data_IF_798763309644
#
_entry.id   IF_798763309644
#
_cell.length_a   1.000
_cell.length_b   1.000
_cell.length_c   1.000
_cell.angle_alpha   90.00
_cell.angle_beta   90.00
_cell.angle_gamma   90.00
#
_symmetry.space_group_name_H-M   'P 1'
#
loop_
_entity.id
_entity.type
_entity.pdbx_description
1 polymer ?
#
# COMPACT_ATOMS: atom_id res chain seq x y z
N UNK A 1 4.03 -10.71 34.73
CA UNK A 1 2.88 -10.93 34.81
C UNK A 1 2.37 -10.56 33.41
N UNK A 2 1.86 -11.97 32.54
CA UNK A 2 1.05 -11.86 31.72
C UNK A 2 1.26 -11.33 30.38
N UNK A 3 1.87 -11.76 29.30
CA UNK A 3 1.64 -11.62 28.22
C UNK A 3 0.16 -12.15 27.67
N UNK A 4 -0.63 -11.55 27.49
CA UNK A 4 -1.60 -12.50 26.65
C UNK A 4 -1.38 -12.31 25.23
N UNK A 5 -0.97 -13.10 24.25
CA UNK A 5 -0.26 -12.66 22.92
C UNK A 5 -1.83 -12.78 22.49
N UNK A 6 -2.58 -12.13 22.03
CA UNK A 6 -3.78 -11.88 21.27
C UNK A 6 -3.63 -13.25 20.20
N UNK A 7 -4.51 -14.21 20.27
CA UNK A 7 -4.45 -15.37 19.56
C UNK A 7 -4.35 -14.80 17.91
N UNK A 8 -3.00 -15.35 17.28
CA UNK A 8 -2.65 -14.67 15.92
C UNK A 8 -4.01 -14.85 15.31
N UNK A 9 -4.36 -14.24 14.37
CA UNK A 9 -5.61 -14.42 13.96
C UNK A 9 -5.05 -14.80 12.34
N UNK A 10 -5.44 -16.21 12.76
CA UNK A 10 -4.87 -17.17 10.90
C UNK A 10 -5.72 -17.10 9.86
N UNK A 11 -5.02 -16.46 8.93
CA UNK A 11 -5.24 -16.40 7.42
C UNK A 11 -5.57 -16.98 6.77
N UNK A 12 -6.53 -17.10 6.07
CA UNK A 12 -7.26 -17.89 5.20
C UNK A 12 -7.31 -17.47 3.80
N UNK A 13 -7.16 -18.59 2.96
CA UNK A 13 -6.93 -18.05 1.30
C UNK A 13 -8.31 -18.79 0.59
N UNK A 14 -8.94 -17.87 -0.14
CA UNK A 14 -10.13 -18.79 -0.97
C UNK A 14 -10.03 -18.56 -2.58
N UNK A 15 -9.48 -19.78 -3.24
CA UNK A 15 -9.17 -20.03 -4.97
C UNK A 15 -10.58 -20.32 -5.55
N UNK A 16 -10.74 -19.83 -6.63
CA UNK A 16 -11.97 -20.25 -7.59
C UNK A 16 -10.98 -19.60 -8.97
N UNK A 17 -11.33 -20.69 -10.20
CA UNK A 17 -11.09 -20.43 -11.31
C UNK A 17 -11.97 -19.05 -12.18
N UNK A 18 -11.88 -18.44 -12.46
CA UNK A 18 -12.00 -17.58 -13.75
C UNK A 18 -12.04 -17.22 -15.06
N UNK A 19 -12.08 -16.29 -15.93
CA UNK A 19 -11.46 -16.11 -16.86
C UNK A 19 -11.09 -14.71 -17.03
N UNK A 20 -10.01 -14.52 -18.26
CA UNK A 20 -9.21 -13.61 -18.55
C UNK A 20 -10.19 -12.35 -18.33
N UNK A 21 -11.28 -12.32 -18.61
CA UNK A 21 -12.26 -11.02 -18.83
C UNK A 21 -13.00 -10.29 -17.83
N UNK A 22 -12.72 -11.65 -16.58
CA UNK A 22 -13.62 -11.75 -15.14
C UNK A 22 -12.27 -10.98 -14.80
N UNK A 23 -11.09 -11.75 -14.46
CA UNK A 23 -9.92 -11.26 -13.99
C UNK A 23 -9.86 -9.73 -14.39
N UNK A 24 -9.63 -8.93 -15.56
CA UNK A 24 -9.32 -7.53 -16.07
C UNK A 24 -10.53 -6.87 -15.35
N UNK A 25 -11.38 -7.31 -15.28
CA UNK A 25 -13.08 -6.33 -15.01
C UNK A 25 -13.25 -6.54 -13.40
N UNK A 26 -11.94 -7.16 -12.63
CA UNK A 26 -11.92 -6.96 -10.98
C UNK A 26 -10.74 -5.89 -10.86
N UNK A 27 -10.68 -5.10 -11.48
CA UNK A 27 -9.19 -4.01 -11.36
C UNK A 27 -10.02 -2.72 -10.89
N UNK A 28 -10.42 -2.43 -9.32
CA UNK A 28 -10.88 -1.81 -9.03
C UNK A 28 -11.69 -1.55 -7.36
N UNK A 29 -12.04 -0.74 -6.48
CA UNK A 29 -12.86 -1.12 -5.81
C UNK A 29 -14.03 -1.89 -5.42
N UNK A 30 -14.13 -3.28 -4.93
CA UNK A 30 -15.47 -4.03 -5.48
C UNK A 30 -16.29 -3.98 -4.13
N UNK A 31 -17.03 -2.76 -4.76
CA UNK A 31 -18.24 -2.38 -3.38
C UNK A 31 -18.80 -2.95 -2.55
N UNK A 32 -18.79 -4.38 -3.30
CA UNK A 32 -19.42 -5.67 -2.35
C UNK A 32 -18.76 -5.85 -0.88
N UNK A 33 -17.53 -5.82 -0.94
CA UNK A 33 -16.68 -6.00 0.28
C UNK A 33 -16.27 -4.36 1.35
N UNK A 34 -16.64 -3.50 0.85
CA UNK A 34 -16.11 -2.64 1.71
C UNK A 34 -17.29 -1.93 2.60
N UNK A 35 -18.08 -2.68 3.25
CA UNK A 35 -19.38 -2.26 4.26
C UNK A 35 -18.86 -3.89 5.15
N UNK A 36 -17.18 -4.74 4.94
CA UNK A 36 -16.86 -5.60 5.17
C UNK A 36 -16.08 -4.86 6.77
N UNK A 37 -15.66 -5.57 8.06
CA UNK A 37 -14.48 -5.05 9.09
C UNK A 37 -13.41 -5.03 8.62
N UNK A 38 -13.19 -6.03 8.16
CA UNK A 38 -11.87 -6.35 7.57
C UNK A 38 -12.14 -6.95 6.14
N UNK A 39 -12.35 -6.53 4.92
CA UNK A 39 -12.15 -6.74 3.15
C UNK A 39 -11.21 -7.86 3.01
N UNK A 40 -11.54 -8.96 2.23
CA UNK A 40 -10.56 -9.18 1.80
C UNK A 40 -9.79 -8.80 0.40
N UNK A 41 -8.14 -9.01 0.56
CA UNK A 41 -7.62 -8.81 -0.35
C UNK A 41 -7.83 -9.37 -1.61
N UNK A 42 -8.07 -9.19 -2.58
CA UNK A 42 -8.34 -10.18 -3.84
C UNK A 42 -7.14 -10.00 -4.92
N UNK A 43 -6.46 -11.05 -5.71
CA UNK A 43 -5.28 -10.86 -6.51
C UNK A 43 -5.91 -12.02 -7.94
N UNK A 44 -5.78 -11.48 -8.98
CA UNK A 44 -6.40 -12.57 -9.93
C UNK A 44 -4.91 -12.74 -10.39
N UNK A 45 -4.66 -13.89 -11.35
CA UNK A 45 -3.65 -14.53 -11.75
C UNK A 45 -3.92 -15.05 -12.92
N UNK A 46 -2.99 -15.60 -13.79
CA UNK A 46 -2.72 -16.88 -14.51
C UNK A 46 -2.80 -18.22 -13.79
N UNK A 47 -3.14 -18.85 -13.62
CA UNK A 47 -3.04 -20.14 -13.00
C UNK A 47 -2.04 -21.17 -13.93
N UNK A 48 -1.75 -21.26 -15.21
CA UNK A 48 -1.37 -22.32 -15.69
C UNK A 48 -0.30 -21.06 -16.60
N UNK A 49 1.02 -21.23 -16.76
CA UNK A 49 1.90 -21.10 -17.51
C UNK A 49 1.99 -20.88 -18.78
N UNK A 50 1.32 -22.26 -19.41
CA UNK A 50 1.48 -22.79 -20.73
C UNK A 50 0.33 -22.44 -21.51
N UNK A 51 -1.26 -22.07 -20.57
CA UNK A 51 -2.44 -21.72 -21.05
C UNK A 51 -2.80 -20.63 -20.82
N UNK A 52 -2.57 -18.96 -21.56
CA UNK A 52 -2.87 -18.18 -21.23
C UNK A 52 -4.61 -17.67 -20.94
N UNK A 53 -5.23 -18.45 -21.09
CA UNK A 53 -6.78 -18.61 -20.97
C UNK A 53 -7.12 -19.10 -19.72
N UNK A 54 -6.27 -19.72 -18.68
CA UNK A 54 -6.63 -20.24 -17.55
C UNK A 54 -6.17 -19.44 -16.42
N UNK A 55 -7.33 -18.66 -15.88
CA UNK A 55 -6.97 -17.46 -14.89
C UNK A 55 -8.26 -18.06 -13.85
N UNK A 56 -7.23 -17.51 -12.51
CA UNK A 56 -8.03 -17.95 -10.82
C UNK A 56 -8.04 -16.47 -10.30
N UNK A 57 -8.89 -16.43 -9.29
CA UNK A 57 -9.23 -15.82 -8.35
C UNK A 57 -8.58 -16.03 -6.94
N UNK A 58 -7.80 -15.33 -6.38
CA UNK A 58 -7.38 -15.58 -5.06
C UNK A 58 -8.39 -14.30 -4.25
N UNK A 59 -8.57 -15.02 -3.10
CA UNK A 59 -9.31 -13.75 -2.46
C UNK A 59 -8.64 -14.32 -0.80
N UNK A 60 -8.20 -13.49 -0.26
CA UNK A 60 -6.99 -13.44 1.59
C UNK A 60 -7.86 -12.85 2.44
N UNK A 61 -8.56 -13.48 3.37
CA UNK A 61 -9.47 -12.96 4.54
C UNK A 61 -8.02 -13.36 5.93
N UNK A 62 -8.26 -12.13 6.65
CA UNK A 62 -8.02 -12.32 8.00
C UNK A 62 -9.40 -12.63 8.76
N UNK A 63 -8.99 -14.10 9.09
CA UNK A 63 -9.85 -15.25 9.86
C UNK A 63 -10.88 -16.02 8.64
N UNK A 64 -11.01 -16.91 9.12
CA UNK A 64 -11.98 -18.22 8.55
C UNK A 64 -13.12 -17.35 7.14
N UNK A 65 -13.02 -17.57 5.99
CA UNK A 65 -14.12 -17.44 5.39
C UNK A 65 -15.66 -17.38 5.67
N UNK A 66 -16.81 -16.78 5.74
CA UNK A 66 -18.08 -16.59 5.85
C UNK A 66 -18.32 -17.56 4.58
N UNK A 67 -19.85 -18.57 4.43
CA UNK A 67 -20.26 -18.45 3.52
C UNK A 67 -20.86 -17.48 2.64
N UNK A 68 -21.19 -16.40 3.26
CA UNK A 68 -21.25 -15.05 2.64
C UNK A 68 -20.62 -14.32 1.67
N UNK A 69 -19.27 -14.33 2.42
CA UNK A 69 -18.18 -13.94 1.42
C UNK A 69 -18.04 -14.75 0.80
N UNK A 70 -17.75 -16.04 0.50
CA UNK A 70 -17.29 -17.02 -0.50
C UNK A 70 -18.49 -17.00 -1.38
N UNK A 71 -19.94 -16.74 -1.08
CA UNK A 71 -21.01 -16.61 -2.06
C UNK A 71 -20.57 -14.87 -2.87
N UNK A 72 -19.97 -14.17 -1.97
CA UNK A 72 -19.63 -12.52 -2.81
C UNK A 72 -18.85 -12.55 -4.07
N UNK A 73 -17.95 -13.29 -3.70
CA UNK A 73 -16.39 -14.09 -4.59
C UNK A 73 -17.06 -14.53 -5.74
N UNK A 74 -18.10 -15.51 -5.86
CA UNK A 74 -18.90 -16.55 -6.43
C UNK A 74 -19.80 -15.53 -7.50
N UNK A 75 -19.74 -14.37 -7.36
CA UNK A 75 -20.58 -13.04 -7.90
C UNK A 75 -19.52 -12.45 -9.01
N UNK A 76 -18.60 -12.26 -8.42
CA UNK A 76 -17.08 -11.46 -9.36
C UNK A 76 -16.67 -12.51 -10.31
N UNK A 77 -16.51 -13.47 -9.99
CA UNK A 77 -16.57 -14.48 -10.83
C UNK A 77 -17.36 -15.59 -11.37
N UNK A 78 -18.54 -15.12 -12.10
CA UNK A 78 -19.43 -15.86 -12.55
C UNK A 78 -19.37 -17.00 -13.37
N UNK A 79 -18.21 -17.32 -13.81
CA UNK A 79 -18.03 -18.31 -15.20
C UNK A 79 -17.60 -19.90 -13.43
N UNK A 80 -16.96 -19.27 -12.32
CA UNK A 80 -17.17 -20.10 -11.39
C UNK A 80 -18.81 -20.96 -10.56
N UNK A 81 -19.82 -19.87 -10.89
CA UNK A 81 -20.88 -20.46 -10.24
C UNK A 81 -21.18 -21.54 -9.85
N UNK A 82 -20.82 -22.39 -10.65
CA UNK A 82 -20.49 -24.00 -10.40
C UNK A 82 -19.71 -24.64 -9.63
N UNK A 83 -18.11 -24.04 -9.25
CA UNK A 83 -17.39 -24.51 -9.10
C UNK A 83 -16.59 -24.64 -7.61
N UNK A 84 -16.36 -25.73 -7.40
CA UNK A 84 -16.09 -25.69 -5.61
C UNK A 84 -14.92 -24.67 -5.41
N UNK A 85 -15.11 -23.53 -4.39
CA UNK A 85 -13.55 -22.94 -3.96
C UNK A 85 -12.89 -23.65 -2.80
N UNK A 86 -11.63 -23.46 -3.40
CA UNK A 86 -10.52 -24.14 -2.69
C UNK A 86 -10.10 -22.90 -1.81
N UNK A 87 -10.38 -23.49 -0.47
CA UNK A 87 -10.44 -22.49 1.28
C UNK A 87 -9.37 -23.56 2.07
N UNK A 88 -8.37 -22.62 2.02
CA UNK A 88 -6.75 -23.44 2.82
C UNK A 88 -6.66 -21.94 3.91
N UNK A 89 -6.26 -22.79 5.05
CA UNK A 89 -5.59 -21.97 6.64
C UNK A 89 -4.24 -21.33 6.06
N UNK A 90 -3.77 -20.16 5.88
CA UNK A 90 -2.51 -20.40 5.50
C UNK A 90 -1.76 -19.98 6.92
N UNK A 91 -0.27 -20.27 6.81
CA UNK A 91 0.43 -20.52 8.12
C UNK A 91 1.23 -19.08 8.15
N UNK A 92 1.74 -18.13 9.21
CA UNK A 92 1.91 -16.54 9.24
C UNK A 92 2.63 -16.62 8.24
N UNK A 93 3.88 -17.44 8.10
CA UNK A 93 4.98 -17.41 6.95
C UNK A 93 4.71 -17.52 5.63
N UNK A 94 3.43 -18.07 5.41
CA UNK A 94 2.27 -18.50 4.00
C UNK A 94 2.40 -16.81 3.59
N UNK A 95 1.42 -16.68 4.64
CA UNK A 95 0.51 -15.37 4.35
C UNK A 95 1.40 -13.91 3.83
N UNK A 96 2.77 -13.78 4.72
CA UNK A 96 3.54 -12.53 4.26
C UNK A 96 4.52 -13.33 2.76
N UNK A 97 4.80 -14.15 3.00
CA UNK A 97 5.19 -15.28 1.30
C UNK A 97 4.35 -14.55 -0.08
N UNK A 98 2.58 -15.26 0.12
CA UNK A 98 1.66 -14.93 -0.67
C UNK A 98 1.28 -13.28 -0.93
N UNK A 99 1.37 -12.59 0.23
CA UNK A 99 0.96 -11.06 -0.60
C UNK A 99 2.46 -10.54 -1.24
N UNK A 100 3.20 -11.21 -1.17
CA UNK A 100 4.39 -10.89 -2.13
C UNK A 100 4.54 -11.37 -3.03
N UNK A 101 4.16 -12.92 -3.23
CA UNK A 101 3.67 -13.80 -4.92
C UNK A 101 2.98 -12.76 -5.78
N UNK A 102 3.69 -11.93 -6.66
CA UNK A 102 3.16 -11.26 -7.87
C UNK A 102 3.67 -9.71 -7.92
N UNK A 103 4.55 -9.42 -7.22
CA UNK A 103 4.78 -7.84 -7.07
C UNK A 103 5.99 -7.51 -7.65
N UNK A 104 5.85 -7.54 -9.05
CA UNK A 104 6.83 -7.16 -9.63
C UNK A 104 7.51 -5.58 -9.57
N UNK A 105 9.02 -5.66 -9.41
CA UNK A 105 9.46 -4.03 -9.25
C UNK A 105 9.18 -2.85 -10.00
N UNK A 106 8.46 -2.08 -9.36
CA UNK A 106 7.73 -0.92 -10.15
C UNK A 106 8.78 0.29 -10.65
N UNK A 107 8.82 0.08 -11.77
CA UNK A 107 9.70 1.75 -12.46
C UNK A 107 8.73 3.00 -12.67
N UNK A 108 8.96 4.09 -12.05
CA UNK A 108 8.12 5.12 -12.04
C UNK A 108 8.90 6.39 -11.56
N UNK A 109 8.97 7.34 -13.23
CA UNK A 109 9.71 8.91 -13.11
C UNK A 109 11.34 8.13 -12.69
N UNK A 110 11.73 8.93 -11.68
CA UNK A 110 13.36 8.95 -11.64
C UNK A 110 13.61 7.68 -10.53
N UNK A 111 12.31 6.48 -10.48
CA UNK A 111 12.41 5.96 -8.60
C UNK A 111 12.14 3.88 -9.35
N UNK A 112 12.83 3.45 -9.12
CA UNK A 112 12.62 1.94 -9.05
C UNK A 112 12.46 1.56 -7.63
N UNK A 113 11.39 0.75 -7.44
CA UNK A 113 10.46 0.25 -6.21
C UNK A 113 10.84 -1.18 -6.45
N UNK A 114 11.81 -1.60 -5.04
CA UNK A 114 11.64 -3.10 -5.39
C UNK A 114 11.12 -3.79 -4.36
N UNK A 115 10.90 -4.80 -4.09
CA UNK A 115 10.04 -5.48 -3.24
C UNK A 115 10.98 -6.82 -2.65
N UNK A 116 11.59 -7.24 -3.23
CA UNK A 116 12.50 -8.43 -2.35
C UNK A 116 14.07 -7.47 -2.78
N UNK A 117 15.04 -7.66 -1.13
CA UNK A 117 16.39 -7.39 -1.70
C UNK A 117 17.55 -7.82 -2.65
N UNK A 118 16.45 -9.23 -3.28
CA UNK A 118 17.01 -9.71 -4.36
C UNK A 118 16.70 -8.99 -5.56
N UNK A 119 16.11 -8.38 -5.84
CA UNK A 119 15.75 -7.85 -7.14
C UNK A 119 16.46 -6.71 -7.36
N UNK A 120 16.53 -6.89 -8.64
CA UNK A 120 17.96 -6.38 -9.39
C UNK A 120 17.51 -4.72 -9.41
N UNK A 121 18.96 -3.56 -9.02
CA UNK A 121 19.15 -2.33 -8.85
C UNK A 121 19.10 -1.85 -10.34
N UNK A 122 18.53 -0.65 -10.48
CA UNK A 122 18.72 0.06 -11.73
C UNK A 122 19.96 0.98 -11.25
N UNK A 123 20.80 1.39 -12.41
CA UNK A 123 21.84 1.99 -11.81
C UNK A 123 22.08 3.37 -12.12
N UNK A 124 20.69 3.69 -12.99
CA UNK A 124 20.14 5.25 -13.42
C UNK A 124 19.39 5.90 -12.68
N UNK A 125 18.90 5.08 -11.55
CA UNK A 125 17.52 4.98 -10.88
C UNK A 125 17.56 5.38 -9.39
N UNK A 126 16.81 6.04 -8.49
CA UNK A 126 16.85 5.83 -7.52
C UNK A 126 16.08 4.41 -6.73
N UNK A 127 17.15 3.74 -6.44
CA UNK A 127 16.19 2.36 -5.73
C UNK A 127 15.88 2.37 -4.70
N UNK A 128 14.63 2.20 -4.05
CA UNK A 128 13.74 2.40 -3.06
C UNK A 128 13.48 0.46 -2.72
N UNK A 129 13.51 0.12 -1.58
CA UNK A 129 13.65 -1.19 -1.24
C UNK A 129 12.29 -1.11 0.06
N UNK A 130 11.29 -1.70 -0.31
CA UNK A 130 9.71 -2.02 0.12
C UNK A 130 9.18 -3.38 0.33
N UNK A 131 9.94 -3.63 1.35
CA UNK A 131 9.02 -5.19 1.61
C UNK A 131 7.81 -4.80 1.73
N UNK A 132 6.93 -5.79 0.51
CA UNK A 132 5.71 -5.98 0.67
C UNK A 132 5.00 -6.98 1.76
N UNK A 133 4.82 -6.30 2.94
CA UNK A 133 4.40 -6.72 4.25
C UNK A 133 2.50 -6.84 3.82
N UNK A 134 1.63 -6.38 5.12
CA UNK A 134 0.50 -6.52 5.27
C UNK A 134 -0.52 -4.87 4.58
N UNK A 135 0.87 -4.47 4.06
CA UNK A 135 0.30 -2.93 3.80
C UNK A 135 -0.02 -2.43 2.26
N UNK A 136 -0.27 -3.54 1.30
CA UNK A 136 -0.40 -3.47 0.34
C UNK A 136 -1.35 -3.78 -0.79
N UNK A 137 -2.53 -3.17 -1.44
CA UNK A 137 -3.46 -3.83 -2.38
C UNK A 137 -3.57 -3.47 -3.74
N UNK A 138 -3.88 -4.22 -4.67
CA UNK A 138 -3.64 -4.86 -5.93
C UNK A 138 -3.76 -3.42 -6.98
N UNK A 139 -4.60 -2.26 -6.41
CA UNK A 139 -4.45 -0.54 -7.30
C UNK A 139 -3.47 0.59 -6.80
N UNK A 140 -2.64 0.11 -5.70
CA UNK A 140 -2.10 1.03 -5.15
C UNK A 140 -0.71 0.82 -6.29
N UNK A 141 -0.49 0.17 -7.04
CA UNK A 141 0.87 0.13 -7.86
C UNK A 141 0.84 0.99 -9.10
N UNK A 142 -0.60 1.55 -9.55
CA UNK A 142 -0.44 2.43 -10.39
C UNK A 142 -0.69 3.57 -9.92
N UNK A 143 -1.24 4.32 -9.12
CA UNK A 143 -1.25 5.35 -8.04
C UNK A 143 -0.13 6.11 -7.99
N UNK A 144 0.40 5.23 -7.06
CA UNK A 144 2.05 5.25 -6.60
C UNK A 144 3.06 5.17 -7.65
N UNK A 145 2.71 4.44 -8.36
CA UNK A 145 3.65 5.28 -9.90
C UNK A 145 3.79 6.69 -10.38
N UNK A 146 2.37 7.04 -10.70
CA UNK A 146 1.61 7.72 -10.57
C UNK A 146 2.30 9.05 -9.92
N UNK A 147 1.81 9.03 -8.50
CA UNK A 147 2.60 10.00 -7.54
C UNK A 147 4.42 10.35 -7.42
N UNK A 148 5.30 9.02 -7.70
CA UNK A 148 6.24 8.92 -7.74
C UNK A 148 6.72 9.68 -9.32
N UNK A 149 6.01 9.70 -10.09
CA UNK A 149 6.46 10.38 -11.63
C UNK A 149 6.26 11.78 -11.34
N UNK A 150 4.79 12.01 -10.24
CA UNK A 150 4.83 13.73 -9.91
C UNK A 150 5.49 14.33 -9.45
N UNK A 151 5.81 13.79 -8.34
CA UNK A 151 7.11 13.85 -7.83
C UNK A 151 8.55 14.45 -8.42
N UNK A 152 9.01 13.20 -9.54
CA UNK A 152 10.14 13.49 -9.95
C UNK A 152 9.75 14.27 -10.91
N UNK A 153 8.94 15.13 -11.87
CA UNK A 153 8.09 15.97 -12.41
C UNK A 153 8.04 17.34 -11.83
N UNK A 154 8.04 17.18 -10.56
CA UNK A 154 7.97 18.67 -9.58
C UNK A 154 9.14 19.16 -9.10
N UNK A 155 10.54 18.07 -9.28
CA UNK A 155 11.58 18.24 -9.10
C UNK A 155 12.52 18.97 -10.35
N UNK A 156 12.01 18.45 -11.44
CA UNK A 156 12.51 18.16 -12.60
C UNK A 156 12.22 19.99 -13.09
N UNK A 157 10.96 20.62 -13.00
CA UNK A 157 10.63 21.76 -12.96
C UNK A 157 11.16 22.82 -12.34
N UNK A 158 11.82 22.55 -11.20
CA UNK A 158 12.74 23.30 -10.34
C UNK A 158 12.31 23.68 -8.96
N UNK A 159 10.85 22.96 -8.60
CA UNK A 159 10.07 22.87 -7.15
C UNK A 159 11.21 22.56 -5.95
N UNK A 160 11.83 23.55 -5.03
CA UNK A 160 11.56 22.84 -3.66
C UNK A 160 11.00 23.20 -2.24
N UNK A 161 10.67 21.55 -2.13
CA UNK A 161 9.91 21.73 -0.60
C UNK A 161 10.97 21.60 0.38
N UNK A 162 10.69 22.23 1.78
CA UNK A 162 11.65 22.78 2.61
C UNK A 162 10.77 21.97 4.04
N UNK A 163 9.34 21.55 3.26
CA UNK A 163 8.25 21.01 4.78
C UNK A 163 7.09 20.60 3.65
N UNK A 164 7.71 18.77 4.21
CA UNK A 164 7.18 17.74 3.60
C UNK A 164 5.57 17.14 4.48
N UNK A 165 4.60 16.73 3.93
CA UNK A 165 3.58 16.14 4.67
C UNK A 165 3.08 14.87 3.75
N UNK A 166 3.42 13.52 4.60
CA UNK A 166 2.88 12.46 3.23
C UNK A 166 1.91 11.59 4.65
N UNK A 167 0.53 11.74 4.50
CA UNK A 167 -1.10 11.36 4.78
C UNK A 167 -1.55 10.35 4.57
N UNK A 168 -1.29 9.20 5.18
CA UNK A 168 -1.55 7.98 4.76
C UNK A 168 -0.44 7.25 4.05
N UNK A 169 0.64 7.52 4.86
CA UNK A 169 2.21 7.01 3.97
C UNK A 169 1.87 5.12 4.15
N UNK A 170 1.12 4.68 4.43
CA UNK A 170 1.74 3.18 4.35
C UNK A 170 3.13 2.52 4.86
N UNK A 171 3.71 1.99 3.64
CA UNK A 171 4.74 1.67 3.55
C UNK A 171 5.79 2.63 3.92
N UNK A 172 5.48 4.08 4.01
CA UNK A 172 6.66 5.27 4.02
C UNK A 172 6.95 5.81 2.10
N UNK A 173 6.67 5.24 1.33
CA UNK A 173 7.39 5.27 0.00
C UNK A 173 7.49 6.38 -0.41
N UNK A 174 6.34 7.29 -0.05
CA UNK A 174 6.32 8.73 -1.11
C UNK A 174 6.96 9.45 -0.34
N UNK A 175 7.10 9.51 1.09
CA UNK A 175 7.91 10.06 2.33
C UNK A 175 9.53 9.83 1.73
N UNK A 176 10.19 8.54 1.69
CA UNK A 176 11.28 8.61 1.20
C UNK A 176 11.72 9.03 -0.44
N UNK A 177 11.11 8.65 -1.23
CA UNK A 177 10.79 9.34 -2.90
C UNK A 177 10.93 11.11 -2.27
N UNK A 178 10.36 11.57 -1.65
CA UNK A 178 10.31 13.23 -1.05
C UNK A 178 11.57 13.57 -0.56
N UNK A 179 11.89 12.75 0.78
CA UNK A 179 13.17 13.36 1.28
C UNK A 179 14.51 12.86 -0.05
N UNK A 180 14.82 12.00 -0.92
CA UNK A 180 15.61 11.99 -1.83
C UNK A 180 15.66 13.17 -2.52
N UNK A 181 14.25 13.63 -3.48
CA UNK A 181 14.26 14.77 -4.12
C UNK A 181 15.05 16.20 -3.07
N UNK A 182 14.63 16.06 -1.77
CA UNK A 182 14.59 17.11 -1.32
C UNK A 182 15.06 16.83 0.30
N UNK A 183 16.77 16.65 0.28
CA UNK A 183 17.32 15.81 1.45
C UNK A 183 17.49 16.82 2.50
N UNK A 184 17.29 17.74 2.25
CA UNK A 184 16.95 18.93 3.49
C UNK A 184 15.79 19.47 3.91
N UNK A 185 14.79 18.71 3.79
CA UNK A 185 13.31 18.41 4.12
C UNK A 185 13.04 18.43 5.29
N UNK A 186 11.95 19.63 6.44
CA UNK A 186 11.80 18.56 7.15
C UNK A 186 10.48 17.54 6.40
N UNK A 187 10.54 16.78 7.30
CA UNK A 187 9.69 15.61 6.42
C UNK A 187 8.56 14.70 7.68
N UNK A 188 7.26 14.54 7.67
CA UNK A 188 6.64 14.20 8.53
C UNK A 188 5.59 13.18 8.09
N UNK A 189 5.39 12.03 8.14
CA UNK A 189 4.50 10.78 7.89
C UNK A 189 3.66 10.63 8.65
N UNK A 190 2.43 10.41 8.08
CA UNK A 190 1.31 9.66 9.02
C UNK A 190 0.35 8.57 8.68
N UNK A 191 -0.09 7.49 9.56
CA UNK A 191 -1.23 6.76 9.46
C UNK A 191 -1.88 6.66 10.22
N UNK A 192 -3.31 5.82 9.98
CA UNK A 192 -3.95 5.85 11.19
C UNK A 192 -4.00 4.62 11.72
N UNK A 193 -3.02 3.76 11.19
CA UNK A 193 -2.50 2.29 11.55
C UNK A 193 -1.14 2.67 12.31
N UNK A 194 -1.63 2.35 13.72
CA UNK A 194 0.47 2.21 14.31
C UNK A 194 0.59 1.01 13.33
N UNK A 195 0.26 -0.14 12.91
CA UNK A 195 1.09 -1.43 12.36
C UNK A 195 1.80 -0.75 10.97
N UNK A 196 1.35 0.41 10.17
CA UNK A 196 2.03 0.58 8.92
C UNK A 196 2.57 1.84 9.21
N UNK A 197 2.93 2.24 10.49
CA UNK A 197 3.89 3.16 10.82
C UNK A 197 4.94 2.56 11.55
N UNK A 198 4.62 1.38 11.84
CA UNK A 198 5.90 -0.13 11.83
C UNK A 198 6.73 -0.12 10.59
N UNK A 199 5.99 -0.96 9.92
CA UNK A 199 6.19 -0.87 8.41
C UNK A 199 7.18 0.19 7.89
N UNK A 200 6.45 1.45 8.14
CA UNK A 200 7.35 2.48 7.42
C UNK A 200 8.38 2.72 8.26
N UNK A 201 8.73 2.75 9.20
CA UNK A 201 9.78 2.98 9.99
C UNK A 201 10.87 1.49 10.39
N UNK A 202 10.16 -0.29 9.75
CA UNK A 202 11.54 -0.68 9.30
C UNK A 202 11.97 -0.59 7.48
N UNK A 203 11.06 0.24 6.36
CA UNK A 203 11.52 0.71 5.20
C UNK A 203 12.50 1.65 5.07
N UNK A 204 12.02 2.27 6.91
CA UNK A 204 13.21 3.49 6.06
C UNK A 204 14.28 3.19 6.98
N UNK A 205 14.70 2.29 7.27
CA UNK A 205 15.58 1.51 7.68
C UNK A 205 16.53 0.73 6.51
N UNK A 206 15.87 0.03 5.90
CA UNK A 206 16.36 -0.54 4.63
C UNK A 206 16.92 0.78 3.38
N UNK A 207 15.98 1.35 3.60
CA UNK A 207 16.07 2.77 2.56
C UNK A 207 17.61 3.49 3.19
N UNK A 208 18.44 3.53 4.32
CA UNK A 208 18.61 4.39 4.92
C UNK A 208 17.90 5.92 5.02
N UNK A 209 17.03 5.92 5.30
CA UNK A 209 16.28 7.37 5.66
C UNK A 209 16.16 7.11 7.41
N UNK A 210 17.02 8.38 7.81
CA UNK A 210 17.10 8.90 9.50
C UNK A 210 15.88 9.37 9.59
N UNK A 211 15.40 8.38 10.60
CA UNK A 211 13.95 8.82 11.85
C UNK A 211 14.44 10.01 12.50
N UNK A 212 13.61 11.02 12.90
CA UNK A 212 13.76 12.14 13.63
C UNK A 212 13.05 13.25 12.88
N UNK A 213 13.00 14.17 14.20
CA UNK A 213 12.59 16.05 13.79
C UNK A 213 13.23 16.82 12.82
N UNK A 214 14.45 16.53 12.91
CA UNK A 214 15.34 17.29 12.16
C UNK A 214 15.47 17.28 10.80
N UNK A 215 15.72 18.32 10.18
CA UNK A 215 15.82 18.90 8.60
C UNK A 215 17.14 17.29 8.02
N UNK A 216 16.40 16.78 6.94
CA UNK A 216 16.61 15.65 5.74
C UNK A 216 16.33 14.52 7.37
N UNK A 217 15.44 14.37 7.87
CA UNK A 217 14.76 13.13 8.95
C UNK A 217 13.35 12.77 8.71
N UNK A 218 12.75 11.75 8.74
CA UNK A 218 11.36 11.40 8.89
C UNK A 218 10.51 11.16 9.62
N UNK A 219 9.97 12.36 10.56
CA UNK A 219 8.89 11.62 11.70
C UNK A 219 7.95 11.04 10.93
N UNK A 220 7.79 10.01 11.99
CA UNK A 220 6.49 9.14 11.85
C UNK A 220 5.85 9.58 13.06
N UNK A 221 4.62 9.28 12.90
CA UNK A 221 3.16 9.51 13.32
C UNK A 221 1.91 8.65 13.31
N UNK A 222 1.09 7.99 14.31
CA UNK A 222 0.16 7.17 14.06
C UNK A 222 -1.37 8.32 14.25
N UNK A 223 -1.59 8.84 13.21
CA UNK A 223 -2.72 9.73 13.13
C UNK A 223 -4.03 9.75 12.03
N UNK A 224 -5.37 9.75 13.16
CA UNK A 224 -6.09 9.79 11.64
C UNK A 224 -6.20 11.11 10.93
N UNK A 225 -5.60 10.87 10.05
CA UNK A 225 -5.74 12.41 9.02
C UNK A 225 -4.68 13.55 9.80
N UNK A 226 -5.68 14.78 9.75
CA UNK A 226 -4.66 15.90 9.59
C UNK A 226 -4.43 16.58 11.29
N UNK A 227 -4.94 16.36 12.13
CA UNK A 227 -5.67 17.31 12.92
C UNK A 227 -4.42 17.12 14.26
N UNK A 228 -3.61 16.03 13.70
CA UNK A 228 -2.74 15.89 15.13
C UNK A 228 -1.20 16.80 15.34
N UNK A 229 -1.38 16.74 16.35
CA UNK A 229 -0.79 18.56 17.13
C UNK A 229 1.04 18.22 16.28
N UNK A 230 1.41 17.25 16.07
CA UNK A 230 2.81 17.12 15.23
C UNK A 230 2.50 17.64 13.98
N UNK A 231 1.80 17.64 13.28
CA UNK A 231 1.34 17.89 11.56
C UNK A 231 0.86 19.46 11.56
N UNK A 232 -0.09 19.45 12.79
CA UNK A 232 -0.51 21.13 12.63
C UNK A 232 0.69 22.15 13.31
N UNK A 233 1.19 21.59 14.04
CA UNK A 233 2.51 22.67 14.80
C UNK A 233 3.85 22.50 13.56
N UNK A 234 3.58 21.84 12.72
CA UNK A 234 5.02 21.61 11.47
C UNK A 234 4.03 22.42 10.35
N UNK A 235 2.82 22.67 10.21
CA UNK A 235 2.71 23.48 8.97
C UNK A 235 2.40 25.19 8.73
N UNK A 236 2.20 25.72 7.71
CA UNK A 236 2.08 25.53 6.18
C UNK A 236 3.25 24.61 5.81
N UNK A 237 2.94 23.68 4.78
CA UNK A 237 3.92 22.58 4.03
C UNK A 237 3.80 23.42 2.52
N UNK A 238 5.14 23.40 1.85
CA UNK A 238 5.43 23.23 0.67
C UNK A 238 4.80 22.24 -0.05
N UNK A 239 4.70 20.61 0.54
CA UNK A 239 3.91 19.48 -0.41
C UNK A 239 3.70 18.80 0.99
N UNK A 240 2.50 18.64 0.49
CA UNK A 240 1.51 17.68 0.88
C UNK A 240 1.30 16.37 0.06
N UNK A 241 1.21 15.21 0.30
CA UNK A 241 1.20 13.63 -0.33
C UNK A 241 0.40 13.26 0.27
N UNK A 242 -0.95 12.79 -0.51
CA UNK A 242 -2.19 11.74 0.36
C UNK A 242 -2.44 10.71 -0.80
N UNK A 243 -1.84 9.95 -0.83
CA UNK A 243 -2.19 8.17 -2.05
C UNK A 243 -3.35 7.39 -1.11
N UNK A 244 -4.57 7.73 -0.68
CA UNK A 244 -5.93 7.27 0.00
C UNK A 244 -6.75 7.58 -1.19
N UNK A 245 -7.68 6.41 -0.57
CA UNK A 245 -8.96 5.85 -0.49
C UNK A 245 -9.94 7.43 -0.99
N UNK A 246 -10.29 7.22 -2.24
CA UNK A 246 -11.03 8.71 -2.52
C UNK A 246 -12.08 9.24 -1.75
N UNK A 247 -12.86 8.46 -1.06
CA UNK A 247 -13.93 8.73 0.26
C UNK A 247 -13.23 9.74 1.05
N UNK A 248 -12.61 9.13 2.01
CA UNK A 248 -11.38 9.54 2.90
C UNK A 248 -10.79 10.84 2.33
N UNK A 249 -10.24 10.34 1.25
CA UNK A 249 -9.56 12.14 0.41
C UNK A 249 -10.59 13.06 0.67
N UNK A 250 -11.49 13.13 -0.09
CA UNK A 250 -12.54 14.23 -0.03
C UNK A 250 -13.21 14.41 1.46
N UNK A 251 -13.34 13.66 2.68
CA UNK A 251 -13.42 14.47 3.85
C UNK A 251 -12.34 15.04 4.30
N UNK A 252 -11.27 14.80 4.48
CA UNK A 252 -9.80 15.22 4.75
C UNK A 252 -9.17 16.64 4.30
N UNK A 253 -10.30 16.41 3.05
CA UNK A 253 -9.89 17.79 2.18
C UNK A 253 -9.61 19.28 2.92
N UNK A 254 -10.55 19.77 3.45
CA UNK A 254 -10.45 20.80 4.26
C UNK A 254 -9.45 21.32 4.48
N UNK A 255 -9.18 19.88 5.40
CA UNK A 255 -8.15 20.15 7.14
C UNK A 255 -6.79 20.19 5.93
N UNK A 256 -7.03 18.94 4.74
CA UNK A 256 -5.44 19.12 4.11
C UNK A 256 -5.57 20.78 3.75
N UNK A 257 -6.01 21.45 2.96
CA UNK A 257 -5.74 22.41 2.24
C UNK A 257 -5.78 23.57 3.20
N UNK A 258 -6.01 23.22 4.18
CA UNK A 258 -5.66 24.58 5.43
C UNK A 258 -3.84 24.58 6.02
N UNK A 259 -3.14 23.26 5.65
CA UNK A 259 -1.93 22.91 5.88
C UNK A 259 -0.86 23.64 4.96
N UNK A 260 -1.30 23.78 4.11
CA UNK A 260 -0.03 23.93 3.09
C UNK A 260 -0.30 25.56 2.35
N UNK A 261 1.05 25.58 1.95
CA UNK A 261 1.16 27.20 1.61
C UNK A 261 0.29 27.66 0.61
N UNK A 262 -0.25 28.91 0.49
CA UNK A 262 -1.26 29.79 -0.69
C UNK A 262 -0.45 30.04 -1.94
#
# INVERSE_FOLDING_TARGET
MNDVASPAVQSWKVTLPCTRAEAEALDGDIAAFTMMEHPPVLMTSEAAPDDENIWQLDAYFEGKPSTAAIKLLKTLVPSAAHSKPVVEALSDEDWVTLSQQGLEPVTAGRFHVRNLASDAEQPDRVNLLIEAGRAFGTGQHETTAGCLTMLDRMRRVGMRARNVADIGTGTGLLAFAALNLWPHAHAIASDIDPVAVDISAANAIANGVKLGDRAGQLALVTAAGADHAAIIGRAPYDLLIANILAGPLIELAPSLCALVED
#
